data_IF_858349352320
#
_entry.id   IF_858349352320
#
_cell.length_a   1.000
_cell.length_b   1.000
_cell.length_c   1.000
_cell.angle_alpha   90.00
_cell.angle_beta   90.00
_cell.angle_gamma   90.00
#
_symmetry.space_group_name_H-M   'P 1'
#
loop_
_entity.id
_entity.type
_entity.pdbx_description
1 polymer ?
#
# COMPACT_ATOMS: atom_id res chain seq x y z
N UNK A 1 0.48 6.47 11.58
CA UNK A 1 1.39 7.01 12.99
C UNK A 1 0.95 6.59 13.97
N UNK A 2 -0.57 6.92 13.99
CA UNK A 2 -1.07 6.55 15.44
C UNK A 2 -1.35 5.67 16.08
N UNK A 3 -1.52 4.14 15.31
CA UNK A 3 -1.61 3.44 15.60
C UNK A 3 -0.05 2.43 16.25
N UNK A 4 1.07 3.11 15.69
CA UNK A 4 2.58 2.51 15.97
C UNK A 4 2.56 3.22 17.48
N UNK A 5 1.93 4.49 17.91
CA UNK A 5 2.29 5.41 19.19
C UNK A 5 1.36 4.56 19.98
N UNK A 6 -0.37 4.07 19.55
CA UNK A 6 -0.87 3.21 20.40
C UNK A 6 0.18 2.14 20.89
N UNK A 7 0.31 1.22 20.22
CA UNK A 7 0.96 0.27 20.45
C UNK A 7 2.21 0.27 21.51
N UNK A 8 2.98 1.55 21.37
CA UNK A 8 4.33 1.64 22.23
C UNK A 8 3.83 2.10 23.76
N UNK A 9 2.51 3.20 23.21
CA UNK A 9 1.92 3.92 24.77
C UNK A 9 1.03 2.35 25.54
N UNK A 10 0.84 1.57 24.93
CA UNK A 10 -0.18 0.42 25.85
C UNK A 10 1.00 -0.58 26.11
N UNK A 11 2.31 -1.24 25.59
CA UNK A 11 3.38 -1.52 26.05
C UNK A 11 4.25 -0.85 27.12
N UNK A 12 4.28 0.22 26.88
CA UNK A 12 4.86 1.09 28.33
C UNK A 12 6.17 1.36 27.59
N UNK A 13 6.38 1.52 25.84
CA UNK A 13 7.72 1.79 25.34
C UNK A 13 7.87 3.30 24.41
N UNK A 14 9.38 3.44 24.40
CA UNK A 14 9.41 4.77 23.49
C UNK A 14 9.08 4.68 21.96
N UNK A 15 8.71 5.21 21.13
CA UNK A 15 8.43 4.73 20.00
C UNK A 15 9.47 5.42 19.00
N UNK A 16 10.23 4.71 18.57
CA UNK A 16 11.31 5.46 17.48
C UNK A 16 11.00 5.40 16.10
N UNK A 17 10.76 5.94 15.06
CA UNK A 17 10.70 5.95 14.18
C UNK A 17 11.61 5.99 13.18
N UNK A 18 12.04 4.75 11.71
CA UNK A 18 12.94 4.72 10.80
C UNK A 18 12.31 5.11 9.48
N UNK A 19 12.03 6.37 9.35
CA UNK A 19 11.22 5.76 7.44
C UNK A 19 12.00 5.53 6.40
N UNK A 20 11.45 4.61 5.65
CA UNK A 20 12.09 3.61 4.34
C UNK A 20 11.27 3.41 3.50
N UNK A 21 11.82 3.25 2.42
CA UNK A 21 10.90 2.88 1.42
C UNK A 21 10.48 0.84 1.80
N UNK A 22 9.49 0.61 0.58
CA UNK A 22 9.02 -0.40 1.36
C UNK A 22 9.67 -1.99 1.31
N UNK A 23 10.55 -2.22 0.68
CA UNK A 23 11.14 -3.08 -0.02
C UNK A 23 12.66 -3.50 1.83
N UNK A 24 13.00 -1.71 1.51
CA UNK A 24 14.02 -1.66 3.01
C UNK A 24 13.23 -1.96 4.53
N UNK A 25 12.14 -2.07 4.50
CA UNK A 25 11.54 -2.30 5.88
C UNK A 25 11.78 -4.32 5.77
N UNK A 26 11.48 -4.22 4.93
CA UNK A 26 11.47 -6.04 5.04
C UNK A 26 13.21 -6.46 5.20
N UNK A 27 14.71 -5.82 4.54
CA UNK A 27 15.64 -5.90 4.89
C UNK A 27 16.00 -5.61 6.25
N UNK A 28 15.47 -4.48 6.73
CA UNK A 28 15.73 -3.98 8.42
C UNK A 28 14.96 -4.93 9.45
N UNK A 29 13.75 -5.66 8.82
CA UNK A 29 13.25 -6.53 10.00
C UNK A 29 14.23 -8.17 10.30
N UNK A 30 14.36 -7.89 8.56
CA UNK A 30 15.54 -9.80 8.37
C UNK A 30 16.89 -9.30 9.27
N UNK A 31 17.02 -7.91 9.13
CA UNK A 31 18.41 -7.71 9.91
C UNK A 31 18.38 -7.66 11.81
N UNK A 32 17.52 -7.17 12.02
CA UNK A 32 16.86 -7.21 13.30
C UNK A 32 17.51 -5.91 13.78
N UNK A 33 17.55 -5.03 13.01
CA UNK A 33 17.57 -3.38 13.09
C UNK A 33 16.46 -2.64 13.70
N UNK A 34 15.28 -3.20 13.34
CA UNK A 34 13.83 -2.69 13.77
C UNK A 34 13.30 -3.98 14.24
N UNK A 35 12.75 -3.63 15.33
CA UNK A 35 11.71 -4.42 16.24
C UNK A 35 9.90 -4.89 15.31
N UNK A 36 9.93 -3.34 15.11
CA UNK A 36 8.25 -3.86 14.21
C UNK A 36 8.39 -2.99 12.88
N UNK A 37 7.97 -3.35 11.63
CA UNK A 37 7.06 -2.50 10.41
C UNK A 37 6.34 -2.55 10.27
N UNK A 38 5.62 -2.17 9.69
CA UNK A 38 4.55 -0.69 9.36
C UNK A 38 4.46 -0.23 8.31
N UNK A 39 3.85 -1.03 6.84
CA UNK A 39 4.20 -0.56 5.66
C UNK A 39 2.85 -1.06 4.93
N UNK A 40 1.91 -1.45 5.86
CA UNK A 40 0.87 -1.91 5.05
C UNK A 40 1.18 -4.11 4.30
N UNK A 41 1.77 -4.29 4.97
CA UNK A 41 2.23 -5.53 5.09
C UNK A 41 0.52 -6.35 4.77
N UNK A 42 0.90 -7.65 3.61
CA UNK A 42 -0.10 -8.90 4.28
C UNK A 42 -0.17 -9.92 4.59
N UNK A 43 -0.37 -10.21 5.26
CA UNK A 43 0.27 -12.21 5.73
C UNK A 43 0.72 -12.51 4.17
N UNK A 44 2.01 -13.05 4.70
CA UNK A 44 2.36 -13.94 3.22
C UNK A 44 2.98 -15.20 3.81
N UNK A 45 3.14 -16.31 3.61
CA UNK A 45 3.19 -17.60 3.63
C UNK A 45 5.74 -17.39 3.55
N UNK A 46 5.72 -17.04 2.26
CA UNK A 46 7.03 -16.64 1.65
C UNK A 46 7.45 -15.59 2.76
N UNK A 47 7.28 -14.81 3.60
CA UNK A 47 7.59 -13.67 4.30
C UNK A 47 7.65 -14.46 5.93
N UNK A 48 7.24 -15.28 6.16
CA UNK A 48 7.54 -15.80 7.68
C UNK A 48 8.76 -16.16 8.03
N UNK A 49 9.37 -16.39 7.10
CA UNK A 49 10.94 -16.93 7.24
C UNK A 49 11.78 -15.31 7.67
N UNK A 50 11.26 -14.39 7.87
CA UNK A 50 11.30 -12.97 8.09
C UNK A 50 10.92 -12.46 8.99
N UNK A 51 9.79 -12.49 9.12
CA UNK A 51 8.85 -11.47 10.46
C UNK A 51 8.12 -12.98 10.73
N UNK A 52 7.43 -12.37 12.06
CA UNK A 52 5.64 -13.15 12.71
C UNK A 52 5.40 -11.81 12.31
N UNK A 53 4.01 -12.13 12.01
CA UNK A 53 2.65 -11.22 11.97
C UNK A 53 1.84 -11.15 13.11
N UNK A 54 1.31 -9.79 13.01
CA UNK A 54 0.42 -9.83 13.92
C UNK A 54 -0.89 -10.20 13.81
N UNK A 55 -2.17 -10.05 14.40
CA UNK A 55 -3.23 -9.87 13.82
C UNK A 55 -3.16 -8.88 12.90
N UNK A 56 -4.69 -8.76 12.54
CA UNK A 56 -5.05 -8.29 10.72
C UNK A 56 -5.77 -6.92 11.42
N UNK A 57 -5.07 -5.98 11.57
CA UNK A 57 -5.48 -4.90 12.30
C UNK A 57 -6.66 -3.89 11.24
N UNK A 58 -6.89 -4.18 10.03
CA UNK A 58 -7.29 -3.42 8.79
C UNK A 58 -7.33 -4.35 7.38
N UNK A 59 -8.75 -4.44 7.26
CA UNK A 59 -8.98 -5.51 5.95
C UNK A 59 -8.85 -4.26 4.22
N UNK A 60 -7.90 -4.55 3.87
CA UNK A 60 -8.04 -4.24 2.65
C UNK A 60 -7.96 -5.21 1.20
N UNK A 61 -8.62 -4.50 0.29
CA UNK A 61 -8.50 -5.17 -1.03
C UNK A 61 -7.38 -4.86 -1.99
N UNK A 62 -6.73 -5.61 -3.44
CA UNK A 62 -6.32 -5.10 -3.93
C UNK A 62 -7.24 -4.55 -5.36
N UNK A 63 -6.55 -3.76 -6.03
CA UNK A 63 -7.44 -3.08 -7.55
C UNK A 63 -6.14 -3.24 -8.43
N UNK A 64 -7.12 -3.19 -9.61
CA UNK A 64 -6.37 -2.80 -11.12
C UNK A 64 -6.68 -1.43 -11.39
N UNK A 65 -5.31 -0.39 -11.62
CA UNK A 65 -6.12 0.90 -11.58
C UNK A 65 -4.89 1.50 -13.25
N UNK A 66 -5.94 1.98 -13.58
CA UNK A 66 -5.20 2.81 -15.07
C UNK A 66 -5.73 4.04 -15.22
N UNK A 67 -5.75 4.49 -16.28
CA UNK A 67 -6.53 6.24 -17.27
C UNK A 67 -7.58 5.66 -17.43
N UNK A 68 -8.49 6.96 -17.25
CA UNK A 68 -10.35 6.59 -17.79
C UNK A 68 -9.59 6.65 -19.07
N UNK A 69 -9.05 7.03 -20.29
CA UNK A 69 -9.29 6.78 -21.40
C UNK A 69 -8.79 5.52 -22.03
N UNK A 70 -8.37 4.91 -21.48
CA UNK A 70 -8.25 3.26 -21.11
C UNK A 70 -8.79 2.55 -20.27
N UNK A 71 -9.66 3.14 -19.46
CA UNK A 71 -10.78 2.16 -18.72
C UNK A 71 -11.13 1.22 -19.37
N UNK A 72 -11.63 1.08 -20.43
CA UNK A 72 -12.67 0.62 -21.36
C UNK A 72 -11.91 -0.45 -21.56
N UNK A 73 -10.53 -0.88 -22.07
CA UNK A 73 -9.68 -1.72 -22.05
C UNK A 73 -9.51 -3.12 -20.99
N UNK A 74 -9.94 -2.59 -19.45
CA UNK A 74 -9.50 -3.47 -18.29
C UNK A 74 -10.49 -4.00 -18.13
N UNK A 75 -11.58 -4.70 -19.10
CA UNK A 75 -12.76 -5.67 -18.08
C UNK A 75 -12.05 -6.67 -17.44
N UNK A 76 -11.64 -7.16 -17.84
CA UNK A 76 -11.00 -8.65 -16.57
C UNK A 76 -9.43 -8.83 -16.35
N UNK A 77 -9.43 -9.24 -15.28
CA UNK A 77 -7.76 -9.36 -15.22
C UNK A 77 -6.66 -10.29 -16.33
N UNK A 78 -7.71 -11.17 -17.25
CA UNK A 78 -7.11 -11.59 -18.40
C UNK A 78 -7.14 -10.40 -19.26
N UNK A 79 -7.30 -9.37 -19.50
CA UNK A 79 -7.18 -8.48 -20.06
C UNK A 79 -5.85 -7.53 -20.03
N UNK A 80 -5.27 -7.40 -18.44
CA UNK A 80 -3.92 -7.14 -18.12
C UNK A 80 -2.92 -7.50 -18.86
N UNK A 81 -2.84 -9.13 -18.96
CA UNK A 81 -1.89 -9.49 -19.65
C UNK A 81 -1.58 -10.00 -21.26
N UNK A 82 -1.09 -8.94 -21.35
CA UNK A 82 -0.71 -8.25 -22.97
C UNK A 82 0.59 -7.80 -22.86
N UNK A 83 1.71 -8.40 -24.12
CA UNK A 83 3.15 -7.91 -23.93
C UNK A 83 3.25 -6.93 -24.92
N UNK A 84 2.01 -6.09 -24.95
CA UNK A 84 2.19 -4.63 -25.51
C UNK A 84 1.94 -3.40 -24.32
N UNK A 85 1.41 -4.21 -23.18
CA UNK A 85 1.26 -3.23 -21.73
C UNK A 85 2.45 -3.53 -21.11
N UNK A 86 2.76 -2.10 -20.23
CA UNK A 86 3.78 -1.50 -18.58
C UNK A 86 2.82 -1.68 -17.68
N UNK A 87 2.73 -2.83 -16.87
CA UNK A 87 2.11 -2.63 -16.04
C UNK A 87 3.04 -2.64 -14.52
N UNK A 88 2.83 -1.27 -13.96
CA UNK A 88 3.05 -1.08 -12.62
C UNK A 88 2.92 -1.82 -11.49
N UNK A 89 3.70 -1.95 -10.28
CA UNK A 89 3.82 -2.50 -9.12
C UNK A 89 4.70 -1.96 -8.02
N UNK A 90 4.55 -2.22 -7.02
CA UNK A 90 5.59 -1.76 -6.13
C UNK A 90 6.39 -2.80 -5.87
N UNK A 91 7.86 -2.16 -5.74
CA UNK A 91 8.92 -3.48 -6.11
C UNK A 91 8.58 -3.92 -4.04
N UNK A 92 8.68 -5.39 -4.22
CA UNK A 92 8.86 -6.02 -2.87
C UNK A 92 7.15 -6.53 -2.63
N UNK A 93 6.44 -5.63 -2.75
CA UNK A 93 4.69 -5.73 -2.74
C UNK A 93 4.31 -7.05 -2.96
N UNK A 94 2.75 -7.07 -2.42
CA UNK A 94 2.30 -8.44 -2.80
C UNK A 94 1.63 -7.88 -4.29
N UNK A 95 1.52 -6.88 -4.51
CA UNK A 95 0.85 -6.28 -5.59
C UNK A 95 2.29 -6.22 -6.71
N UNK A 96 3.56 -6.63 -6.60
CA UNK A 96 4.52 -7.57 -7.63
C UNK A 96 3.80 -8.56 -7.92
N UNK A 97 3.49 -9.64 -7.11
CA UNK A 97 3.58 -10.91 -7.17
C UNK A 97 1.90 -11.09 -7.65
N UNK A 98 0.87 -10.03 -7.47
CA UNK A 98 0.26 -10.48 -8.14
C UNK A 98 0.14 -9.87 -9.51
N UNK A 99 0.66 -8.44 -10.21
CA UNK A 99 1.15 -8.37 -11.39
C UNK A 99 2.18 -9.72 -12.14
N UNK A 100 2.89 -10.05 -11.14
CA UNK A 100 3.30 -10.89 -12.26
C UNK A 100 2.71 -12.24 -12.29
N UNK A 101 1.72 -13.01 -11.47
CA UNK A 101 0.81 -13.78 -11.55
C UNK A 101 -0.44 -13.54 -12.58
N UNK A 102 -1.01 -12.40 -12.50
CA UNK A 102 -2.22 -11.74 -13.76
C UNK A 102 -1.47 -11.39 -15.04
N UNK A 103 -0.44 -10.88 -14.92
CA UNK A 103 0.24 -10.14 -16.39
C UNK A 103 1.31 -10.79 -16.53
N UNK A 104 1.81 -12.08 -16.56
CA UNK A 104 2.86 -12.92 -16.74
C UNK A 104 3.87 -12.38 -17.98
N UNK A 105 2.72 -12.10 -19.13
CA UNK A 105 3.25 -11.92 -20.44
C UNK A 105 3.35 -10.20 -20.97
N UNK A 106 3.00 -9.56 -19.83
CA UNK A 106 3.72 -8.33 -19.52
C UNK A 106 4.45 -7.69 -19.52
N UNK A 107 5.21 -6.21 -19.53
CA UNK A 107 6.29 -5.92 -18.72
C UNK A 107 5.93 -5.39 -17.57
N UNK A 108 6.31 -6.20 -16.63
CA UNK A 108 6.09 -5.38 -14.91
C UNK A 108 7.13 -4.80 -14.73
N UNK A 109 6.73 -3.34 -14.54
CA UNK A 109 7.77 -2.57 -14.25
C UNK A 109 7.40 -2.26 -12.64
N UNK A 110 8.09 -2.74 -12.09
CA UNK A 110 8.50 -2.21 -10.23
C UNK A 110 9.33 -1.25 -10.25
N UNK A 111 8.38 -0.04 -9.51
CA UNK A 111 8.77 1.02 -8.50
C UNK A 111 8.52 0.92 -7.30
N UNK A 112 9.62 2.05 -6.72
CA UNK A 112 9.81 1.91 -4.97
C UNK A 112 8.61 2.63 -4.65
N UNK A 113 7.95 3.43 -4.68
CA UNK A 113 6.79 3.73 -4.30
C UNK A 113 5.58 4.44 -5.22
N UNK A 114 4.08 4.03 -4.56
CA UNK A 114 2.93 4.01 -4.91
C UNK A 114 2.81 5.17 -6.25
N UNK A 115 3.56 6.24 -5.38
CA UNK A 115 3.63 7.89 -5.86
C UNK A 115 4.46 8.06 -6.81
N UNK A 116 5.47 7.42 -7.20
CA UNK A 116 6.08 7.21 -8.75
C UNK A 116 5.11 6.15 -9.61
N UNK A 117 4.46 5.23 -9.64
CA UNK A 117 3.26 4.10 -9.89
C UNK A 117 2.54 5.59 -10.85
N UNK A 118 1.89 6.08 -9.21
CA UNK A 118 0.61 6.63 -10.07
C UNK A 118 1.25 8.24 -11.05
N UNK A 119 2.25 8.84 -10.48
CA UNK A 119 3.03 9.62 -11.69
C UNK A 119 2.99 8.81 -13.18
N UNK A 120 3.90 7.96 -12.96
CA UNK A 120 3.90 7.08 -14.49
C UNK A 120 2.57 6.60 -15.56
N UNK A 121 1.15 6.35 -14.50
CA UNK A 121 0.57 6.42 -15.11
C UNK A 121 -0.03 7.11 -15.60
N UNK A 122 -0.40 8.76 -14.70
CA UNK A 122 -0.17 10.01 -15.44
C UNK A 122 0.02 10.52 -16.77
N UNK A 123 1.43 10.12 -16.81
CA UNK A 123 2.44 10.58 -17.32
C UNK A 123 1.95 9.39 -19.18
N UNK A 124 1.50 8.73 -19.24
CA UNK A 124 1.26 7.68 -19.55
C UNK A 124 2.37 6.53 -20.18
N UNK A 125 3.42 6.18 -19.09
CA UNK A 125 4.70 5.29 -19.26
C UNK A 125 4.33 3.85 -18.62
N UNK A 126 3.13 3.72 -18.00
CA UNK A 126 2.61 2.47 -17.83
C UNK A 126 0.85 2.23 -18.30
N UNK A 127 0.24 1.30 -18.95
CA UNK A 127 -0.88 1.15 -19.05
C UNK A 127 -1.90 0.72 -18.15
N UNK A 128 -1.05 0.14 -16.81
CA UNK A 128 -2.05 -0.24 -15.52
C UNK A 128 -0.95 -0.36 -14.25
N UNK A 129 -1.95 -0.50 -13.45
CA UNK A 129 -0.80 -0.97 -12.55
C UNK A 129 -1.92 -1.92 -11.00
N UNK A 130 -0.98 -2.43 -10.17
CA UNK A 130 -1.51 -3.25 -9.39
C UNK A 130 -1.42 -2.12 -7.93
N UNK A 131 -2.12 -2.25 -7.54
CA UNK A 131 -2.08 -0.98 -6.22
C UNK A 131 -3.33 -1.54 -4.47
N UNK A 132 -3.48 -1.48 -3.49
CA UNK A 132 -4.19 -1.32 -2.56
C UNK A 132 -5.16 -0.50 -2.79
N UNK A 133 -6.13 -1.06 -2.55
CA UNK A 133 -7.84 -0.74 -2.96
C UNK A 133 -7.71 1.14 -2.05
N UNK A 134 -7.77 1.35 -1.01
CA UNK A 134 -8.07 2.12 -0.80
C UNK A 134 -6.66 3.26 -1.03
N UNK A 135 -5.67 2.77 -1.26
CA UNK A 135 -5.11 3.86 -1.49
C UNK A 135 -5.58 4.24 -3.36
N UNK A 136 -5.69 3.22 -4.09
CA UNK A 136 -6.36 3.68 -5.29
C UNK A 136 -6.99 4.88 -5.00
N UNK A 137 -8.33 4.51 -4.56
CA UNK A 137 -9.54 5.12 -4.34
C UNK A 137 -9.18 6.50 -4.18
N UNK A 138 -7.72 6.59 -3.31
CA UNK A 138 -7.19 7.95 -2.55
C UNK A 138 -7.02 8.55 -3.56
N UNK A 139 -6.05 7.77 -4.31
CA UNK A 139 -5.42 8.76 -5.84
C UNK A 139 -6.53 9.14 -6.84
N UNK A 140 -7.63 8.02 -7.28
CA UNK A 140 -8.39 8.38 -8.04
C UNK A 140 -9.39 9.70 -7.73
N UNK A 141 -9.65 9.94 -6.61
CA UNK A 141 -10.24 10.70 -5.75
C UNK A 141 -9.62 12.27 -6.03
N UNK A 142 -8.36 12.43 -5.88
CA UNK A 142 -7.31 13.75 -6.31
C UNK A 142 -7.28 13.71 -7.77
N UNK A 143 -6.83 12.44 -8.46
CA UNK A 143 -6.66 12.76 -10.13
C UNK A 143 -7.46 12.22 -10.60
N UNK A 144 -8.79 12.44 -11.19
CA UNK A 144 -9.78 12.31 -12.09
C UNK A 144 -9.53 12.14 -13.45
N UNK A 145 -8.24 11.88 -13.79
CA UNK A 145 -7.46 10.90 -14.84
C UNK A 145 -7.34 9.62 -14.90
N UNK A 146 -7.60 9.20 -13.00
CA UNK A 146 -7.22 7.69 -12.79
C UNK A 146 -8.64 7.02 -13.01
N UNK A 147 -8.61 5.91 -13.08
CA UNK A 147 -9.42 5.27 -12.45
C UNK A 147 -9.44 3.56 -12.07
N UNK A 148 -10.32 3.80 -10.81
CA UNK A 148 -10.09 1.78 -10.48
C UNK A 148 -10.97 1.14 -10.93
N UNK A 149 -10.25 0.09 -11.68
CA UNK A 149 -10.90 -0.65 -12.64
C UNK A 149 -11.36 -2.21 -12.23
N UNK A 150 -10.52 -2.40 -11.83
CA UNK A 150 -11.13 -4.28 -11.41
C UNK A 150 -10.27 -4.32 -9.74
N UNK A 151 -11.43 -5.51 -8.98
CA UNK A 151 -11.32 -5.45 -8.19
C UNK A 151 -10.11 -6.65 -8.04
N UNK A 152 -8.97 -6.97 -7.17
CA UNK A 152 -7.84 -8.26 -7.78
C UNK A 152 -8.13 -8.92 -6.57
N UNK A 153 -8.85 -10.42 -6.98
CA UNK A 153 -8.73 -11.58 -5.62
C UNK A 153 -7.64 -11.83 -5.18
N UNK A 154 -7.50 -11.99 -3.48
CA UNK A 154 -6.27 -12.39 -2.90
C UNK A 154 -6.53 -12.77 -1.98
N UNK A 155 -6.36 -14.18 -1.53
CA UNK A 155 -6.92 -14.65 -0.19
C UNK A 155 -6.36 -14.43 1.35
N UNK A 156 -5.14 -13.64 0.87
CA UNK A 156 -4.89 -12.84 2.71
C UNK A 156 -5.22 -11.52 2.34
N UNK A 157 -6.13 -11.44 2.03
CA UNK A 157 -6.76 -9.57 2.24
C UNK A 157 -6.29 -9.53 3.69
N UNK A 158 -5.41 -8.21 4.08
CA UNK A 158 -5.72 -7.48 5.30
C UNK A 158 -4.48 -6.86 5.65
N UNK A 159 -4.14 -6.03 6.72
CA UNK A 159 -2.70 -5.83 6.92
C UNK A 159 -2.33 -5.83 8.21
N UNK A 160 -1.43 -6.15 8.54
CA UNK A 160 -0.50 -6.76 9.36
C UNK A 160 0.56 -5.93 9.88
N UNK A 161 0.76 -5.93 11.24
CA UNK A 161 2.35 -5.62 11.93
C UNK A 161 3.41 -6.63 11.38
N UNK A 162 4.03 -6.76 10.83
CA UNK A 162 5.55 -7.40 11.09
C UNK A 162 6.31 -7.14 11.91
N UNK A 163 7.08 -8.28 13.19
CA UNK A 163 7.18 -8.26 14.20
C UNK A 163 8.87 -9.04 13.84
N UNK A 164 9.76 -8.69 13.93
CA UNK A 164 10.82 -9.16 14.08
C UNK A 164 10.94 -10.83 14.44
N UNK A 165 11.35 -11.66 13.44
CA UNK A 165 11.58 -13.30 13.88
C UNK A 165 11.92 -13.37 15.04
N UNK A 166 10.75 -14.07 15.80
CA UNK A 166 11.35 -15.00 17.09
C UNK A 166 10.81 -14.52 18.03
N UNK A 167 10.51 -12.89 18.10
CA UNK A 167 9.88 -11.89 19.19
C UNK A 167 8.88 -12.39 19.44
N UNK A 168 8.50 -13.55 20.46
CA UNK A 168 7.17 -13.72 20.27
C UNK A 168 6.53 -12.98 21.56
N UNK A 169 7.31 -12.37 22.82
CA UNK A 169 6.84 -11.43 23.22
C UNK A 169 6.64 -9.87 23.01
N UNK A 170 6.91 -9.72 22.17
CA UNK A 170 7.10 -8.01 21.07
C UNK A 170 5.35 -8.97 20.26
N UNK A 171 5.93 -9.72 19.39
CA UNK A 171 4.40 -10.23 19.12
C UNK A 171 2.76 -9.96 19.76
N UNK A 172 2.54 -11.05 20.73
CA UNK A 172 1.73 -10.71 21.80
C UNK A 172 1.16 -9.67 22.62
N UNK A 173 2.39 -8.70 22.38
CA UNK A 173 2.05 -7.10 23.13
C UNK A 173 1.43 -6.74 22.14
N UNK A 174 1.96 -6.91 20.74
CA UNK A 174 1.37 -6.35 19.69
C UNK A 174 -0.29 -6.73 19.19
N UNK A 175 -0.56 -7.45 19.66
CA UNK A 175 -1.91 -8.32 19.05
C UNK A 175 -2.58 -7.85 20.17
N UNK A 176 -2.34 -7.62 21.59
CA UNK A 176 -3.11 -7.36 22.32
C UNK A 176 -3.34 -5.62 22.39
N UNK A 177 -1.98 -4.90 21.79
CA UNK A 177 -2.99 -3.53 21.63
C UNK A 177 -3.87 -3.60 20.40
N UNK A 178 -3.74 -4.38 19.46
CA UNK A 178 -4.23 -4.16 18.04
C UNK A 178 -5.75 -4.86 18.43
N UNK A 179 -6.16 -5.73 19.70
CA UNK A 179 -7.29 -5.76 19.97
C UNK A 179 -7.87 -4.51 21.16
N UNK A 180 -6.96 -3.96 22.32
CA UNK A 180 -7.86 -3.09 22.46
C UNK A 180 -8.19 -1.78 22.33
N UNK A 181 -7.47 -1.53 20.86
CA UNK A 181 -7.44 -0.62 19.86
C UNK A 181 -8.87 -0.62 19.20
N UNK A 182 -9.04 -2.01 18.61
CA UNK A 182 -10.44 -2.25 18.04
C UNK A 182 -11.96 -2.72 18.57
N UNK A 183 -10.99 -2.79 20.51
CA UNK A 183 -12.42 -2.58 21.17
C UNK A 183 -12.86 -1.33 21.65
N UNK A 184 -11.49 -0.10 21.99
CA UNK A 184 -11.84 0.83 22.33
C UNK A 184 -12.65 1.64 21.29
N UNK A 185 -12.64 1.74 20.09
CA UNK A 185 -12.55 2.41 19.06
C UNK A 185 -11.53 3.11 18.48
N UNK A 186 -9.76 3.47 19.09
CA UNK A 186 -9.28 4.13 18.54
C UNK A 186 -8.67 3.52 17.16
N UNK A 187 -9.00 2.09 16.90
CA UNK A 187 -8.59 1.90 15.17
C UNK A 187 -9.61 2.50 14.32
N UNK A 188 -10.95 2.72 14.55
CA UNK A 188 -11.43 3.14 13.48
C UNK A 188 -11.31 4.77 13.33
N UNK A 189 -10.84 5.25 14.61
CA UNK A 189 -10.02 6.74 14.21
C UNK A 189 -9.11 6.65 13.47
N UNK A 190 -8.18 5.86 13.64
CA UNK A 190 -6.40 5.85 12.96
C UNK A 190 -7.17 5.68 11.78
N UNK A 191 -7.81 4.75 11.04
CA UNK A 191 -8.11 4.56 9.82
C UNK A 191 -9.06 5.94 9.37
N UNK A 192 -9.99 6.63 9.65
CA UNK A 192 -10.64 7.26 9.18
C UNK A 192 -9.79 9.13 9.27
N UNK A 193 -8.51 8.99 10.54
CA UNK A 193 -7.40 10.08 10.31
C UNK A 193 -6.69 10.30 9.28
N UNK A 194 -6.42 8.59 8.82
CA UNK A 194 -5.28 8.15 7.84
C UNK A 194 -6.08 8.66 6.92
N UNK A 195 -7.06 8.40 6.24
CA UNK A 195 -8.04 8.54 4.98
C UNK A 195 -8.31 9.98 4.71
N UNK A 196 -8.50 10.70 5.93
CA UNK A 196 -8.48 12.57 5.55
C UNK A 196 -7.33 12.79 5.34
N UNK A 197 -5.76 12.27 6.00
CA UNK A 197 -4.40 12.76 5.40
C UNK A 197 -4.67 12.26 4.06
N UNK A 198 -4.33 10.95 3.55
CA UNK A 198 -4.47 10.66 2.60
C UNK A 198 -5.45 11.33 0.89
N UNK A 199 -6.22 11.80 1.29
CA UNK A 199 -7.46 12.42 0.28
C UNK A 199 -6.70 13.81 0.10
N UNK A 200 -5.86 14.25 0.88
CA UNK A 200 -5.23 15.87 1.23
C UNK A 200 -3.44 15.64 0.10
N UNK A 201 -3.00 14.32 -0.05
CA UNK A 201 -1.70 14.38 -0.75
C UNK A 201 -1.71 14.48 -2.19
N UNK A 202 -1.39 15.69 -2.51
CA UNK A 202 -1.47 16.02 -4.21
C UNK A 202 0.14 15.79 -4.11
N UNK A 203 -0.10 15.31 -5.48
CA UNK A 203 1.97 15.04 -5.81
C UNK A 203 2.38 16.28 -6.37
N UNK A 204 3.01 17.13 -6.01
CA UNK A 204 3.87 18.52 -6.11
C UNK A 204 4.27 18.32 -7.97
N UNK A 205 3.42 19.13 -8.55
CA UNK A 205 3.39 19.01 -10.11
C UNK A 205 2.86 18.27 -10.54
N UNK A 206 1.90 17.80 -10.53
CA UNK A 206 0.76 16.99 -11.48
C UNK A 206 -0.13 17.23 -11.40
N UNK A 207 -1.06 18.92 -10.58
CA UNK A 207 -1.57 19.22 -10.42
C UNK A 207 -1.60 20.48 -11.32
N UNK A 208 -2.13 20.77 -12.74
CA UNK A 208 -1.62 22.01 -13.16
C UNK A 208 -2.96 22.96 -12.72
N UNK A 209 -1.59 23.75 -11.86
CA UNK A 209 -2.56 25.23 -11.34
C UNK A 209 -3.39 25.70 -12.68
N UNK A 210 -4.55 25.58 -13.13
CA UNK A 210 -4.78 26.44 -14.06
C UNK A 210 -5.33 27.55 -13.64
N UNK A 211 -4.49 28.37 -13.33
CA UNK A 211 -4.96 30.07 -12.77
C UNK A 211 -3.71 30.44 -12.95
N UNK A 212 -2.94 30.91 -13.50
CA UNK A 212 -2.13 32.20 -14.09
C UNK A 212 -1.94 32.94 -15.64
N UNK A 213 -3.48 32.99 -16.04
CA UNK A 213 -3.25 33.84 -17.39
C UNK A 213 -3.80 34.69 -17.37
N UNK A 214 -4.95 35.94 -16.80
CA UNK A 214 -5.06 36.76 -16.29
C UNK A 214 -5.03 37.71 -15.79
N UNK A 215 -3.79 38.65 -16.82
CA UNK A 215 -4.00 39.75 -16.69
C UNK A 215 -2.70 40.58 -17.03
N UNK A 216 -2.59 41.34 -18.22
CA UNK A 216 -1.82 41.53 -19.03
C UNK A 216 -2.31 42.80 -20.03
#
# INVERSE_FOLDING_TARGET
MSLAQYIADYLGLNLEITPMDFDGTLMELQSKTVDLGMAGYSPDPDRESIMDFSDIFYEGGQSFVTTQDKADLFTSLEDTNNPDYSIGAQNGSIQADLANTNSPDSDVVLLPKVTDIVTDLLAGNLDGAYIETVVAESYAANYPDLAVVLEVPYDQAGSVVGVSKGNAALLEGVNRAIAAAKEDGSMDQFVAEANEQASGDIIEGLVDDGETSAEG
#
